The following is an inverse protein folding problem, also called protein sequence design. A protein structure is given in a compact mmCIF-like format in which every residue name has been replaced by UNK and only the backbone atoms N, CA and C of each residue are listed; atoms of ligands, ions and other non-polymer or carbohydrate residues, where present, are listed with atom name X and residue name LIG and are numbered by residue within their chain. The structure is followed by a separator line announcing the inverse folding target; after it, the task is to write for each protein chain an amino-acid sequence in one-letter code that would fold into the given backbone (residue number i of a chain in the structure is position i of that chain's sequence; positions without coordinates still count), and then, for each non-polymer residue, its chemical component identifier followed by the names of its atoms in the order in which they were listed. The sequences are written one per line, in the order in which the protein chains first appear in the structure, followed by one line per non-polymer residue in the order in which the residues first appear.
data_IF_465306665069
#
_entry.id   IF_465306665069
#
_cell.length_a   1.000
_cell.length_b   1.000
_cell.length_c   1.000
_cell.angle_alpha   90.00
_cell.angle_beta   90.00
_cell.angle_gamma   90.00
#
_symmetry.space_group_name_H-M   'P 1'
#
loop_
_entity.id
_entity.type
_entity.pdbx_description
1 polymer ?
#
# COMPACT_ATOMS: atom_id res chain seq x y z
N UNK A 1 3.49 8.45 -4.34
CA UNK A 1 3.00 7.45 -3.55
C UNK A 1 2.36 7.41 -2.01
N UNK A 2 3.34 8.33 -1.05
CA UNK A 2 2.45 8.11 0.36
C UNK A 2 1.04 9.24 0.20
N UNK A 3 1.62 10.20 -0.40
CA UNK A 3 0.96 11.12 -1.02
C UNK A 3 -0.54 10.86 -1.80
N UNK A 4 -0.36 9.72 -2.94
CA UNK A 4 -1.07 9.24 -3.77
C UNK A 4 -2.37 8.29 -2.22
N UNK A 5 -1.77 6.76 -1.45
CA UNK A 5 -2.20 6.31 -0.84
C UNK A 5 -3.22 7.18 0.19
N UNK A 6 -3.01 8.71 0.75
CA UNK A 6 -3.70 9.36 1.56
C UNK A 6 -4.35 10.72 0.65
N UNK A 7 -4.34 10.10 -0.76
CA UNK A 7 -5.12 11.07 -1.75
C UNK A 7 -6.59 10.06 -2.17
N UNK A 8 -6.43 9.00 -2.01
CA UNK A 8 -7.59 7.89 -1.26
C UNK A 8 -8.48 8.34 -0.50
N UNK A 9 -7.77 8.63 0.54
CA UNK A 9 -8.70 9.14 1.54
C UNK A 9 -9.46 10.53 1.43
N UNK A 10 -9.41 11.21 0.21
CA UNK A 10 -10.44 12.29 -0.42
C UNK A 10 -11.04 12.58 -1.41
N UNK A 11 -10.77 11.26 -2.56
CA UNK A 11 -10.92 11.35 -3.73
C UNK A 11 -11.81 10.11 -3.63
N UNK A 12 -12.46 10.21 -5.32
CA UNK A 12 -13.37 8.87 -5.52
C UNK A 12 -13.26 8.26 -6.72
N UNK A 13 -12.26 9.47 -7.31
CA UNK A 13 -11.43 8.54 -8.50
C UNK A 13 -10.35 8.44 -8.80
N UNK A 14 -9.66 7.47 -8.52
CA UNK A 14 -7.88 7.16 -8.66
C UNK A 14 -8.04 5.99 -9.23
N UNK A 15 -7.44 6.17 -10.63
CA UNK A 15 -7.08 5.46 -11.02
C UNK A 15 -5.66 4.74 -10.49
N UNK A 16 -5.32 3.65 -10.65
CA UNK A 16 -4.08 2.97 -10.32
C UNK A 16 -3.66 1.88 -11.24
N UNK A 17 -2.66 1.53 -11.34
CA UNK A 17 -1.88 0.53 -12.19
C UNK A 17 -0.97 -0.46 -11.32
N UNK A 18 -2.32 -1.70 -10.59
CA UNK A 18 -1.42 -2.51 -10.12
C UNK A 18 0.11 -2.94 -10.26
N UNK A 19 0.54 -2.39 -11.80
CA UNK A 19 2.15 -2.91 -11.83
C UNK A 19 2.57 -2.16 -11.13
N UNK A 20 2.49 -0.83 -11.66
CA UNK A 20 3.06 0.25 -10.38
C UNK A 20 3.22 -0.03 -8.61
N UNK A 21 2.12 -0.69 -8.31
CA UNK A 21 1.65 -0.72 -6.92
C UNK A 21 2.62 -1.99 -6.62
N UNK A 22 2.93 -3.01 -6.99
CA UNK A 22 3.81 -4.07 -7.46
C UNK A 22 5.48 -3.71 -7.32
N UNK A 23 5.65 -2.88 -8.27
CA UNK A 23 6.98 -2.14 -8.71
C UNK A 23 7.50 -1.80 -7.45
N UNK A 24 6.64 -0.87 -6.74
CA UNK A 24 6.66 -0.29 -5.63
C UNK A 24 7.07 -0.84 -4.65
N UNK A 25 6.05 -1.84 -4.35
CA UNK A 25 6.25 -3.14 -3.55
C UNK A 25 7.64 -3.44 -2.96
N UNK A 26 8.08 -3.87 -4.21
CA UNK A 26 9.46 -4.88 -4.57
C UNK A 26 10.73 -3.92 -3.86
N UNK A 27 10.40 -2.13 -4.68
CA UNK A 27 11.48 -1.59 -4.14
C UNK A 27 11.71 -0.98 -2.62
N UNK A 28 10.58 -0.98 -2.17
CA UNK A 28 10.48 -0.38 -0.43
C UNK A 28 10.87 -1.64 0.18
N UNK A 29 10.26 -3.05 -0.08
CA UNK A 29 10.60 -4.04 0.88
C UNK A 29 12.22 -4.59 0.26
N UNK A 30 12.56 -4.26 -0.99
CA UNK A 30 14.58 -4.14 -1.40
C UNK A 30 14.85 -3.66 -0.16
N UNK A 31 14.11 -1.88 -0.29
CA UNK A 31 15.17 -0.92 0.92
C UNK A 31 15.19 -1.24 2.71
N UNK A 32 13.73 -1.81 2.79
CA UNK A 32 13.77 -2.18 4.07
C UNK A 32 14.73 -3.07 4.25
N UNK A 33 15.40 -4.23 3.45
CA UNK A 33 15.92 -5.58 3.65
C UNK A 33 17.29 -5.16 3.57
N UNK A 34 17.98 -4.30 2.95
CA UNK A 34 19.18 -3.76 3.00
C UNK A 34 19.26 -2.53 4.04
N UNK A 35 18.77 -2.10 4.39
CA UNK A 35 18.91 -1.36 5.43
C UNK A 35 19.10 -2.16 6.63
N UNK A 36 18.10 -3.19 7.19
CA UNK A 36 18.99 -3.95 8.00
C UNK A 36 19.78 -4.73 7.79
N UNK A 37 20.22 -5.41 6.77
CA UNK A 37 21.44 -5.98 6.52
C UNK A 37 22.31 -5.33 6.68
N UNK A 38 21.95 -3.78 6.21
CA UNK A 38 23.28 -2.84 6.69
C UNK A 38 23.61 -2.77 8.22
N UNK A 39 22.43 -2.38 8.93
CA UNK A 39 22.43 -2.45 10.46
C UNK A 39 23.24 -3.52 11.27
N UNK A 40 22.85 -4.74 10.78
CA UNK A 40 23.29 -6.38 11.29
C UNK A 40 24.99 -5.98 10.51
N UNK A 41 25.40 -5.45 9.44
CA UNK A 41 27.02 -5.90 9.52
C UNK A 41 27.35 -4.87 10.09
N UNK A 42 27.17 -4.01 10.10
CA UNK A 42 27.86 -2.52 11.13
C UNK A 42 27.96 -2.38 12.99
N UNK A 43 27.43 -3.99 13.36
CA UNK A 43 26.90 -3.98 14.85
C UNK A 43 28.56 -4.17 14.92
N UNK A 44 29.16 -5.37 14.85
CA UNK A 44 30.32 -5.88 15.05
C UNK A 44 32.14 -5.24 14.03
N UNK A 45 31.63 -3.87 13.02
CA UNK A 45 32.64 -3.31 12.29
C UNK A 45 33.37 -2.52 13.31
N UNK A 46 34.64 -2.35 13.58
CA UNK A 46 35.42 -1.81 14.10
C UNK A 46 36.06 -0.75 13.34
N UNK A 47 36.79 -1.00 12.01
CA UNK A 47 37.30 -1.11 10.37
C UNK A 47 36.46 0.14 9.88
N UNK A 48 37.04 1.19 10.03
CA UNK A 48 36.52 2.05 9.20
C UNK A 48 36.76 2.16 7.66
N UNK A 49 37.55 1.44 7.42
CA UNK A 49 37.51 0.89 5.49
C UNK A 49 36.51 0.27 5.46
N UNK A 50 36.38 -1.06 6.52
CA UNK A 50 35.20 -2.41 5.96
C UNK A 50 33.57 -1.35 6.26
N UNK A 51 33.86 -0.28 7.18
CA UNK A 51 32.34 0.84 7.13
C UNK A 51 32.47 1.25 6.06
N UNK A 52 33.80 1.84 5.40
CA UNK A 52 33.36 2.73 4.26
C UNK A 52 32.54 1.49 2.88
N UNK A 53 33.28 0.09 2.73
CA UNK A 53 32.77 -0.42 1.90
C UNK A 53 31.50 -1.25 1.70
N UNK A 54 31.27 -1.10 2.96
CA UNK A 54 29.48 -1.58 3.41
C UNK A 54 28.51 -0.46 3.07
N UNK A 55 28.90 0.36 3.55
CA UNK A 55 28.19 1.44 3.09
C UNK A 55 27.99 1.67 1.15
N UNK A 56 29.02 1.80 0.64
CA UNK A 56 29.13 1.68 -0.60
C UNK A 56 28.37 0.68 -1.27
N UNK A 57 28.48 -0.48 -0.52
CA UNK A 57 27.33 -1.53 -1.50
C UNK A 57 26.45 -1.38 -1.08
N UNK A 58 25.64 -0.71 -0.01
CA UNK A 58 24.25 -0.67 0.47
C UNK A 58 23.55 0.38 -0.62
N UNK A 59 24.66 2.10 -0.48
CA UNK A 59 24.39 2.85 -1.46
C UNK A 59 23.92 2.65 -2.95
N UNK A 60 24.95 1.45 -3.31
CA UNK A 60 24.98 1.24 -4.69
C UNK A 60 23.56 0.34 -4.70
N UNK A 61 23.01 -0.61 -3.97
CA UNK A 61 22.07 -1.35 -3.77
C UNK A 61 20.87 -0.80 -3.76
N UNK A 62 20.76 0.30 -2.84
CA UNK A 62 19.73 1.21 -2.83
C UNK A 62 19.21 2.40 -4.13
N UNK A 63 20.73 2.52 -5.05
CA UNK A 63 20.57 3.62 -5.91
C UNK A 63 20.31 4.75 -5.59
N UNK A 64 20.96 4.86 -4.56
CA UNK A 64 21.14 6.67 -3.89
C UNK A 64 21.96 7.08 -4.39
N UNK A 65 21.63 8.21 -5.07
CA UNK A 65 22.99 9.07 -5.36
C UNK A 65 23.31 9.72 -3.98
N UNK A 66 24.49 9.38 -3.93
CA UNK A 66 25.82 10.20 -2.73
C UNK A 66 26.42 10.49 -2.95
N UNK A 67 27.28 11.92 -2.68
CA UNK A 67 28.76 12.71 -3.55
C UNK A 67 29.40 11.31 -2.85
N UNK A 68 30.34 10.67 -3.88
CA UNK A 68 31.27 9.56 -4.22
C UNK A 68 32.36 10.56 -3.09
N UNK A 69 32.94 11.77 -2.67
CA UNK A 69 33.60 12.80 -2.21
C UNK A 69 33.46 12.00 -0.40
N UNK A 70 32.10 11.46 -0.23
CA UNK A 70 31.60 11.55 1.52
C UNK A 70 32.24 10.24 1.97
N UNK A 71 31.93 8.89 0.87
CA UNK A 71 32.30 7.65 1.40
C UNK A 71 33.66 7.77 1.00
N UNK A 72 34.58 8.40 0.09
CA UNK A 72 35.83 8.57 0.32
C UNK A 72 36.76 9.40 1.55
N UNK A 73 35.95 10.37 1.93
CA UNK A 73 35.98 11.08 3.16
C UNK A 73 36.49 10.40 4.34
N UNK A 74 35.34 8.95 4.33
CA UNK A 74 35.28 8.01 5.72
C UNK A 74 35.82 7.15 5.70
N UNK A 75 36.62 6.42 4.64
CA UNK A 75 37.77 5.84 4.30
C UNK A 75 39.21 6.51 4.32
N UNK A 76 39.41 7.95 3.74
CA UNK A 76 40.58 8.62 4.31
C UNK A 76 40.75 9.11 5.46
N UNK A 77 39.53 9.08 6.34
CA UNK A 77 39.83 9.85 8.20
C UNK A 77 39.70 7.96 8.67
N UNK A 78 39.80 6.80 8.42
CA UNK A 78 40.01 5.72 8.91
C UNK A 78 41.24 5.38 8.45
N UNK A 79 42.26 5.24 7.85
CA UNK A 79 43.38 5.26 7.41
C UNK A 79 44.29 6.31 8.34
N UNK A 80 43.73 8.00 8.57
CA UNK A 80 44.31 8.92 9.44
C UNK A 80 44.42 8.29 10.74
N UNK A 81 43.18 7.90 11.17
CA UNK A 81 43.19 7.18 12.57
C UNK A 81 43.74 5.92 13.06
N UNK A 82 43.83 4.78 11.74
CA UNK A 82 45.02 4.00 11.61
C UNK A 82 46.59 4.31 12.23
N UNK A 83 47.16 5.15 11.26
CA UNK A 83 48.34 5.89 11.56
C UNK A 83 48.78 6.80 12.64
N UNK A 84 47.36 7.15 13.24
CA UNK A 84 47.34 7.65 14.86
C UNK A 84 48.08 6.41 15.75
N UNK A 85 47.34 5.69 16.05
CA UNK A 85 47.02 4.41 16.76
C UNK A 85 49.10 3.78 16.25
N UNK A 86 49.24 3.61 15.38
CA UNK A 86 50.68 3.18 15.33
C UNK A 86 51.70 4.10 15.75
N UNK A 87 51.21 5.11 15.56
CA UNK A 87 53.01 6.05 15.76
C UNK A 87 52.51 6.50 17.61
N UNK A 88 51.56 5.97 18.35
CA UNK A 88 51.18 5.96 19.69
C UNK A 88 51.43 4.98 20.61
N UNK A 89 51.49 4.10 19.91
CA UNK A 89 51.18 2.76 20.38
C UNK A 89 50.01 2.40 20.73
N UNK A 90 49.01 3.10 20.71
CA UNK A 90 47.71 2.77 21.64
C UNK A 90 46.77 2.41 20.19
N UNK A 91 45.82 1.42 21.11
CA UNK A 91 44.58 1.19 20.61
C UNK A 91 43.49 2.00 20.93
N UNK A 92 42.76 2.79 20.11
CA UNK A 92 41.99 3.61 20.85
C UNK A 92 40.37 2.78 19.96
N UNK A 93 39.83 2.78 21.29
CA UNK A 93 38.17 2.20 21.26
C UNK A 93 37.56 2.98 20.22
N UNK A 94 37.04 2.15 18.75
CA UNK A 94 36.38 2.81 18.63
C UNK A 94 34.75 2.11 18.91
N UNK A 95 33.74 3.01 19.42
CA UNK A 95 32.27 2.48 19.65
C UNK A 95 32.03 1.83 18.46
N UNK A 96 31.05 0.68 18.64
CA UNK A 96 30.38 0.20 17.16
C UNK A 96 29.88 1.37 16.57
N UNK A 97 30.30 1.43 15.56
CA UNK A 97 29.50 2.50 14.30
C UNK A 97 27.75 2.10 14.07
N UNK A 98 27.92 1.28 14.53
CA UNK A 98 26.38 1.17 14.67
C UNK A 98 25.42 1.59 15.53
N UNK A 99 26.13 2.70 16.56
CA UNK A 99 25.52 3.55 17.40
C UNK A 99 25.10 4.70 16.60
N UNK A 100 26.17 5.27 15.59
CA UNK A 100 25.81 6.44 14.33
C UNK A 100 24.61 6.07 13.75
N UNK A 101 24.41 4.67 13.15
CA UNK A 101 23.45 4.61 12.21
C UNK A 101 22.19 3.95 13.27
N UNK A 102 21.87 4.18 14.08
CA UNK A 102 20.78 3.89 15.04
C UNK A 102 19.51 4.87 14.60
N UNK A 103 19.73 5.92 14.28
CA UNK A 103 18.78 6.68 14.23
C UNK A 103 18.22 6.71 12.41
N UNK A 104 19.49 6.32 12.13
CA UNK A 104 18.74 5.55 10.58
C UNK A 104 17.84 4.84 10.05
N UNK A 105 18.10 4.14 11.07
CA UNK A 105 17.05 2.57 11.36
C UNK A 105 15.44 2.71 11.64
N UNK A 106 16.01 3.50 13.12
CA UNK A 106 14.39 4.04 13.81
C UNK A 106 13.76 4.55 12.25
N UNK A 107 14.21 5.82 12.08
CA UNK A 107 13.26 6.39 11.00
C UNK A 107 12.95 5.29 10.02
N UNK A 108 13.47 4.55 8.83
CA UNK A 108 13.51 3.80 8.45
C UNK A 108 11.92 2.67 8.88
N UNK A 109 12.38 1.99 10.34
CA UNK A 109 11.31 1.63 10.73
C UNK A 109 9.98 2.27 11.01
N UNK A 110 10.21 3.34 11.30
CA UNK A 110 9.21 4.46 11.77
C UNK A 110 8.33 4.58 10.25
N UNK A 111 9.15 5.11 9.24
CA UNK A 111 8.41 4.99 7.74
C UNK A 111 7.68 3.61 7.64
N UNK A 112 8.34 2.58 7.44
CA UNK A 112 7.22 1.95 7.88
C UNK A 112 6.13 1.23 7.93
N UNK A 113 6.19 1.94 9.44
CA UNK A 113 4.79 1.74 10.25
C UNK A 113 4.10 2.74 9.75
N UNK A 114 4.30 4.14 9.21
CA UNK A 114 3.61 4.58 9.36
C UNK A 114 3.15 4.41 7.56
N UNK A 115 3.44 4.17 6.37
CA UNK A 115 3.03 3.65 5.46
C UNK A 115 2.00 2.65 5.69
N UNK A 116 2.28 1.87 6.80
CA UNK A 116 1.53 0.73 6.96
C UNK A 116 0.39 1.23 7.35
N UNK A 117 -0.05 1.70 8.06
CA UNK A 117 -0.75 3.10 8.67
C UNK A 117 -1.65 3.60 7.71
N UNK A 118 -1.22 4.54 6.62
CA UNK A 118 -1.57 4.75 6.01
C UNK A 118 -2.39 4.18 4.73
N UNK A 119 -1.63 2.99 4.40
CA UNK A 119 -2.35 1.55 3.98
C UNK A 119 -3.74 1.55 4.30
N UNK A 120 -3.73 0.65 6.10
CA UNK A 120 -5.11 0.26 6.79
C UNK A 120 -6.17 1.57 6.45
N UNK A 121 -5.78 2.33 7.07
CA UNK A 121 -6.67 3.81 6.79
C UNK A 121 -7.65 3.84 5.32
N UNK A 122 -6.54 3.69 4.34
CA UNK A 122 -7.22 3.71 3.18
C UNK A 122 -7.84 2.36 2.48
N UNK A 123 -7.68 1.21 3.08
CA UNK A 123 -8.75 0.43 2.74
C UNK A 123 -10.11 0.24 3.94
N UNK A 124 -9.58 0.65 5.20
CA UNK A 124 -11.28 1.29 5.90
C UNK A 124 -11.99 2.22 4.92
N UNK A 125 -11.48 3.27 4.78
CA UNK A 125 -12.28 4.58 3.70
C UNK A 125 -13.00 3.53 2.89
N UNK A 126 -12.17 3.03 1.78
CA UNK A 126 -12.91 2.31 0.41
C UNK A 126 -13.45 0.93 1.06
N UNK A 127 -13.57 0.50 2.18
CA UNK A 127 -14.76 -0.69 2.64
C UNK A 127 -15.76 0.57 2.84
N UNK A 128 -15.98 1.33 3.70
CA UNK A 128 -16.71 2.06 4.21
C UNK A 128 -17.30 2.42 2.84
N UNK A 129 -17.17 3.08 1.76
CA UNK A 129 -17.30 3.82 0.42
C UNK A 129 -17.63 2.31 -0.55
N UNK A 130 -17.81 1.55 -0.63
CA UNK A 130 -17.75 0.39 -1.16
C UNK A 130 -19.20 -0.12 -0.54
N UNK A 131 -19.82 -0.23 0.84
CA UNK A 131 -21.02 -0.58 1.89
C UNK A 131 -21.76 0.70 1.42
N UNK A 132 -21.35 1.83 1.74
CA UNK A 132 -22.00 3.07 1.09
C UNK A 132 -22.89 3.09 0.05
N UNK A 133 -22.37 2.60 -1.10
CA UNK A 133 -22.78 2.53 -2.46
C UNK A 133 -23.67 1.07 -2.57
N UNK A 134 -23.00 -0.19 -2.12
CA UNK A 134 -23.65 -1.05 -2.08
C UNK A 134 -25.40 -0.66 -1.72
N UNK A 135 -25.75 -0.18 -0.26
CA UNK A 135 -26.81 0.65 0.15
C UNK A 135 -27.38 0.90 -0.60
N UNK A 136 -26.75 2.39 -1.62
CA UNK A 136 -27.00 3.14 -2.35
C UNK A 136 -28.44 2.48 -3.60
N UNK A 137 -27.53 1.19 -3.87
CA UNK A 137 -28.02 0.38 -5.11
C UNK A 137 -29.13 -0.59 -4.71
N UNK A 138 -29.02 -1.19 -3.09
CA UNK A 138 -30.10 -1.90 -1.88
C UNK A 138 -30.98 -0.74 -2.20
N UNK A 139 -31.00 0.47 -1.68
CA UNK A 139 -32.48 1.80 -1.41
C UNK A 139 -32.89 2.03 -2.35
N UNK A 140 -31.97 2.19 -4.25
CA UNK A 140 -32.43 2.33 -5.49
C UNK A 140 -33.34 0.88 -6.05
N UNK A 141 -33.16 -0.15 -5.63
CA UNK A 141 -33.53 -1.20 -5.97
C UNK A 141 -35.05 -1.45 -5.25
N UNK A 142 -35.24 -0.83 -4.09
CA UNK A 142 -35.86 -1.48 -3.23
C UNK A 142 -37.06 -0.04 -3.72
N UNK A 143 -37.01 1.18 -4.41
CA UNK A 143 -37.91 1.78 -4.23
C UNK A 143 -38.38 1.57 -6.03
N UNK A 144 -37.86 1.04 -6.72
CA UNK A 144 -38.04 0.93 -8.23
C UNK A 144 -38.76 -0.32 -8.22
N UNK A 145 -38.48 -1.42 -7.56
CA UNK A 145 -39.96 -1.96 -7.03
C UNK A 145 -40.94 -1.89 -6.30
N UNK A 146 -40.71 -1.21 -5.30
CA UNK A 146 -42.03 -0.34 -4.91
C UNK A 146 -42.64 0.60 -5.92
N UNK A 147 -42.39 1.36 -7.07
CA UNK A 147 -43.32 1.64 -7.85
C UNK A 147 -43.80 1.24 -9.00
N UNK A 148 -42.99 0.16 -9.19
CA UNK A 148 -43.06 -1.44 -10.13
C UNK A 148 -44.47 -2.31 -9.17
N UNK A 149 -44.81 -2.04 -8.19
CA UNK A 149 -45.65 -3.05 -7.26
C UNK A 149 -47.26 -1.79 -7.50
N UNK A 150 -47.11 -0.67 -7.35
CA UNK A 150 -48.36 0.19 -7.69
C UNK A 150 -48.75 0.36 -9.07
N UNK A 151 -47.57 0.18 -10.03
CA UNK A 151 -47.79 0.15 -11.35
C UNK A 151 -48.89 -0.59 -11.98
N UNK A 152 -48.41 -2.30 -11.77
CA UNK A 152 -48.56 -3.34 -12.57
C UNK A 152 -50.30 -4.10 -12.14
N UNK A 153 -51.17 -4.31 -13.15
CA UNK A 153 -52.33 -5.36 -13.27
C UNK A 153 -52.05 -6.35 -12.25
N UNK A 154 -52.99 -6.68 -11.17
CA UNK A 154 -53.11 -7.90 -10.55
C UNK A 154 -52.52 -9.15 -10.69
N UNK A 155 -52.21 -9.37 -12.75
CA UNK A 155 -52.66 -10.53 -12.99
C UNK A 155 -51.21 -10.90 -13.11
N UNK A 156 -50.07 -10.34 -13.78
CA UNK A 156 -48.49 -10.72 -13.77
C UNK A 156 -47.69 -9.89 -13.12
N UNK A 157 -48.45 -9.54 -11.77
CA UNK A 157 -47.46 -8.88 -10.51
C UNK A 157 -46.67 -9.95 -9.73
N UNK A 158 -47.19 -11.54 -9.99
CA UNK A 158 -46.66 -12.30 -9.25
C UNK A 158 -45.19 -12.88 -9.85
N UNK A 159 -45.27 -13.23 -10.80
CA UNK A 159 -44.12 -13.76 -11.74
C UNK A 159 -43.05 -12.81 -11.91
N UNK A 160 -43.09 -11.78 -12.39
CA UNK A 160 -42.42 -10.46 -12.39
C UNK A 160 -41.65 -10.03 -10.68
N UNK A 161 -42.54 -10.28 -10.08
CA UNK A 161 -41.92 -9.78 -8.29
C UNK A 161 -41.39 -11.57 -8.23
N UNK A 162 -41.40 -12.40 -8.45
CA UNK A 162 -40.84 -13.92 -8.17
C UNK A 162 -39.97 -13.95 -8.81
N UNK A 163 -39.33 -12.72 -10.21
CA UNK A 163 -38.05 -13.12 -10.85
C UNK A 163 -37.28 -12.54 -10.31
N UNK A 164 -37.85 -11.21 -10.12
CA UNK A 164 -36.35 -9.76 -9.36
C UNK A 164 -36.32 -10.48 -8.01
N UNK A 165 -37.06 -11.49 -7.25
CA UNK A 165 -36.46 -11.15 -5.69
C UNK A 165 -35.54 -12.63 -6.26
N UNK A 166 -35.60 -13.59 -7.16
CA UNK A 166 -34.82 -14.35 -7.17
C UNK A 166 -32.99 -14.00 -7.71
N UNK A 167 -33.37 -12.81 -8.59
CA UNK A 167 -31.96 -11.93 -8.72
C UNK A 167 -31.59 -11.36 -7.83
N UNK A 168 -32.03 -10.53 -6.76
CA UNK A 168 -32.08 -10.29 -5.64
C UNK A 168 -31.10 -11.21 -4.54
N UNK A 169 -31.48 -12.34 -4.41
CA UNK A 169 -31.46 -13.70 -3.71
C UNK A 169 -29.78 -14.15 -4.02
N UNK A 170 -29.87 -14.24 -5.71
CA UNK A 170 -28.95 -14.87 -6.25
C UNK A 170 -27.28 -13.67 -5.93
N UNK A 171 -27.93 -11.73 -6.48
CA UNK A 171 -26.87 -11.24 -5.94
C UNK A 171 -26.11 -11.36 -4.68
N UNK A 172 -27.02 -11.61 -3.84
CA UNK A 172 -26.55 -11.52 -1.99
C UNK A 172 -25.77 -12.86 -1.81
N UNK A 173 -26.27 -13.74 -2.75
CA UNK A 173 -25.33 -15.50 -2.18
C UNK A 173 -23.86 -15.11 -2.68
N UNK A 174 -24.12 -14.75 -3.96
CA UNK A 174 -22.91 -14.64 -4.62
C UNK A 174 -21.90 -13.24 -4.19
N UNK A 175 -22.05 -12.27 -3.66
CA UNK A 175 -21.41 -11.24 -3.00
C UNK A 175 -20.80 -12.06 -1.73
N UNK A 176 -21.32 -13.16 -0.92
CA UNK A 176 -20.49 -13.79 0.14
C UNK A 176 -19.70 -14.71 -0.18
N UNK A 177 -19.41 -14.39 -1.49
CA UNK A 177 -17.82 -15.31 -1.93
C UNK A 177 -16.92 -14.48 -2.61
N UNK A 178 -17.60 -13.44 -3.02
CA UNK A 178 -16.95 -12.38 -3.96
C UNK A 178 -15.46 -12.03 -3.24
N UNK A 179 -14.87 -12.15 -4.00
CA UNK A 179 -13.02 -11.55 -2.87
C UNK A 179 -12.21 -10.59 -3.74
N UNK A 180 -12.82 -10.49 -4.89
CA UNK A 180 -11.62 -8.86 -5.63
C UNK A 180 -13.33 -7.68 -5.90
N UNK A 181 -13.00 -6.39 -5.96
CA UNK A 181 -13.74 -5.51 -6.69
C UNK A 181 -14.05 -5.42 -7.73
N UNK A 182 -13.28 -6.40 -8.40
CA UNK A 182 -13.84 -6.70 -10.38
C UNK A 182 -15.10 -7.30 -10.16
N UNK A 183 -14.76 -8.86 -9.38
CA UNK A 183 -16.02 -9.37 -9.31
C UNK A 183 -17.18 -8.25 -9.29
N UNK A 184 -17.15 -8.27 -7.65
CA UNK A 184 -18.38 -7.66 -7.02
C UNK A 184 -19.23 -6.27 -7.62
N UNK A 185 -18.14 -5.74 -9.06
CA UNK A 185 -18.41 -4.56 -9.70
C UNK A 185 -19.20 -5.36 -11.21
N UNK A 186 -18.39 -6.14 -11.42
CA UNK A 186 -19.43 -7.22 -12.41
C UNK A 186 -20.64 -7.68 -11.92
N UNK A 187 -20.44 -8.54 -11.01
CA UNK A 187 -22.10 -9.17 -10.48
C UNK A 187 -22.94 -7.79 -10.50
N UNK A 188 -22.47 -6.67 -9.69
CA UNK A 188 -23.83 -6.13 -9.27
C UNK A 188 -24.21 -5.46 -11.01
N UNK A 189 -23.16 -5.01 -12.20
CA UNK A 189 -23.67 -4.55 -13.29
C UNK A 189 -24.39 -5.72 -14.31
N UNK A 190 -24.61 -6.81 -13.87
CA UNK A 190 -24.91 -7.77 -14.69
C UNK A 190 -26.17 -8.14 -14.24
N UNK A 191 -26.40 -8.41 -12.69
CA UNK A 191 -27.65 -8.49 -11.84
C UNK A 191 -28.49 -6.95 -12.07
N UNK A 192 -28.16 -5.75 -12.32
CA UNK A 192 -28.84 -4.51 -12.27
C UNK A 192 -28.88 -4.50 -13.99
N UNK A 193 -28.53 -4.84 -14.68
CA UNK A 193 -29.31 -5.21 -15.99
C UNK A 193 -29.95 -6.12 -16.42
N UNK A 194 -29.91 -7.55 -15.54
CA UNK A 194 -31.33 -8.30 -15.38
C UNK A 194 -32.23 -7.81 -14.99
N UNK A 195 -32.55 -7.22 -14.31
CA UNK A 195 -33.35 -6.14 -13.74
C UNK A 195 -33.96 -4.86 -14.76
N UNK A 196 -33.54 -4.60 -15.45
CA UNK A 196 -33.76 -3.58 -16.04
C UNK A 196 -33.66 -2.17 -15.55
N UNK A 197 -32.60 -2.28 -15.25
CA UNK A 197 -32.19 -0.96 -14.25
C UNK A 197 -30.53 -0.44 -15.09
N UNK A 198 -30.95 0.94 -15.51
CA UNK A 198 -29.83 1.40 -16.11
C UNK A 198 -29.00 1.69 -15.17
N UNK A 199 -27.92 1.38 -14.76
CA UNK A 199 -27.23 2.62 -13.52
C UNK A 199 -26.38 3.20 -14.74
N UNK A 200 -26.79 3.95 -15.16
CA UNK A 200 -26.12 4.93 -16.25
C UNK A 200 -24.75 5.28 -15.37
N UNK A 201 -23.83 5.80 -16.54
CA UNK A 201 -22.50 6.15 -15.40
C UNK A 201 -22.46 7.47 -14.92
N UNK A 202 -24.03 8.21 -14.29
CA UNK A 202 -23.64 8.74 -13.75
C UNK A 202 -23.08 9.27 -12.14
N UNK A 203 -21.84 9.65 -12.32
CA UNK A 203 -19.91 10.16 -11.18
C UNK A 203 -21.58 9.64 -10.63
N UNK A 204 -20.54 8.27 -10.02
CA UNK A 204 -20.13 8.40 -8.22
C UNK A 204 -19.34 9.25 -7.80
N UNK A 205 -19.69 9.85 -7.02
CA UNK A 205 -19.35 11.13 -6.60
C UNK A 205 -18.69 11.19 -5.38
#
# INVERSE_FOLDING_TARGET
MRNEIKSFLGSTNVHVDPLDAETFYAKFNNGCKIASNLTQNIQNLTNLEDLANTLQNSIEALNIDVPQDLIGNIAKQGKYFNFLQAVSGKEYSSRPWSELFKSAVMYLSESRKSIQQDVNNAVDKIKIHIQSNLKIITDTLKEKYGELMKLQEIQKLPNKLNSAYNILKNLTEEMKYLTSTDELVKTILDRTSALGINISKKKVL
#
